data_IF_011874999084
#
_entry.id   IF_011874999084
#
_cell.length_a   1.000
_cell.length_b   1.000
_cell.length_c   1.000
_cell.angle_alpha   90.00
_cell.angle_beta   90.00
_cell.angle_gamma   90.00
#
_symmetry.space_group_name_H-M   'P 1'
#
loop_
_entity.id
_entity.type
_entity.pdbx_description
1 polymer ?
#
# COMPACT_ATOMS: atom_id res chain seq x y z
N UNK A 1 -0.55 4.20 15.16
CA UNK A 1 0.39 5.21 14.53
C UNK A 1 1.24 6.10 15.43
N UNK A 2 0.10 7.00 16.49
CA UNK A 2 0.43 7.72 17.52
C UNK A 2 1.65 6.68 18.46
N UNK A 3 1.00 5.71 18.85
CA UNK A 3 2.27 4.83 19.84
C UNK A 3 3.27 4.34 19.52
N UNK A 4 3.84 4.66 17.92
CA UNK A 4 5.25 4.54 17.54
C UNK A 4 5.84 5.99 17.55
N UNK A 5 5.46 7.00 17.81
CA UNK A 5 6.14 8.20 17.97
C UNK A 5 5.64 9.05 16.60
N UNK A 6 4.52 8.49 15.79
CA UNK A 6 4.34 9.50 14.62
C UNK A 6 3.67 10.78 14.86
N UNK A 7 3.66 11.84 13.83
CA UNK A 7 2.89 12.92 14.04
C UNK A 7 1.90 12.94 12.87
N UNK A 8 0.54 12.66 13.13
CA UNK A 8 -0.31 12.98 12.08
C UNK A 8 -0.74 14.31 12.12
N UNK A 9 -0.29 14.20 10.45
CA UNK A 9 -0.81 16.04 9.86
C UNK A 9 -2.21 16.65 9.50
N UNK A 10 -3.03 15.00 9.01
CA UNK A 10 -4.35 14.61 8.68
C UNK A 10 -4.75 13.57 8.36
N UNK A 11 -5.97 13.77 7.77
CA UNK A 11 -6.64 12.65 7.08
C UNK A 11 -6.00 12.98 5.73
N UNK A 12 -6.25 11.64 4.77
CA UNK A 12 -6.23 11.85 3.41
C UNK A 12 -7.85 11.18 2.71
N UNK A 13 -7.90 11.71 1.55
CA UNK A 13 -9.21 10.83 0.64
C UNK A 13 -9.25 9.38 0.59
N UNK A 14 -10.60 9.12 0.93
CA UNK A 14 -10.74 7.49 0.14
C UNK A 14 -12.18 7.83 -0.39
N UNK A 15 -12.20 6.67 -1.25
CA UNK A 15 -14.01 6.45 -1.60
C UNK A 15 -15.22 5.95 -0.95
N UNK A 16 -16.02 5.90 -1.14
CA UNK A 16 -17.29 5.53 0.00
C UNK A 16 -16.88 4.27 0.19
N UNK A 17 -16.91 4.14 1.02
CA UNK A 17 -16.86 2.36 1.90
C UNK A 17 -15.40 2.12 1.90
N UNK A 18 -14.42 2.31 1.22
CA UNK A 18 -13.27 2.27 1.25
C UNK A 18 -13.58 0.81 -0.51
N UNK A 19 -14.00 0.80 -0.89
CA UNK A 19 -14.34 -0.39 -1.54
C UNK A 19 -13.62 -0.31 -3.33
N UNK A 20 -13.85 0.90 -3.79
CA UNK A 20 -13.81 1.32 -5.26
C UNK A 20 -12.32 0.99 -5.52
N UNK A 21 -11.62 0.88 -6.51
CA UNK A 21 -10.15 0.50 -6.66
C UNK A 21 -9.67 2.07 -7.39
N UNK A 22 -10.71 3.27 -7.59
CA UNK A 22 -10.01 4.47 -7.52
C UNK A 22 -11.01 5.20 -6.67
N UNK A 23 -10.19 6.65 -6.72
CA UNK A 23 -10.46 7.56 -5.30
C UNK A 23 -11.48 8.45 -5.72
N UNK A 24 -12.60 8.21 -6.15
CA UNK A 24 -13.15 9.01 -6.97
C UNK A 24 -14.77 9.20 -6.10
N UNK A 25 -15.25 10.74 -6.52
CA UNK A 25 -16.86 10.62 -5.45
C UNK A 25 -17.68 10.96 -6.67
N UNK A 26 -18.88 10.65 -6.72
CA UNK A 26 -20.23 11.26 -7.12
C UNK A 26 -20.16 12.58 -7.60
N UNK A 27 -19.96 12.89 -6.33
CA UNK A 27 -20.12 14.87 -6.17
C UNK A 27 -18.95 15.81 -5.49
N UNK A 28 -17.82 15.25 -5.61
CA UNK A 28 -16.58 16.08 -5.62
C UNK A 28 -15.38 15.31 -6.93
N UNK A 29 -14.66 16.30 -6.89
CA UNK A 29 -13.37 15.79 -7.38
C UNK A 29 -12.67 14.90 -7.68
N UNK A 30 -12.26 14.30 -8.30
CA UNK A 30 -11.33 12.95 -7.51
C UNK A 30 -10.21 12.78 -7.05
N UNK A 31 -9.25 12.05 -6.44
CA UNK A 31 -8.18 12.38 -6.27
C UNK A 31 -7.26 11.64 -7.11
N UNK A 32 -6.56 12.90 -7.91
CA UNK A 32 -5.38 12.77 -9.16
C UNK A 32 -4.46 12.22 -8.40
N UNK A 33 -3.48 11.69 -9.84
CA UNK A 33 -2.61 11.14 -10.03
C UNK A 33 -1.47 12.47 -9.93
N UNK A 34 -0.81 12.83 -9.05
CA UNK A 34 0.41 13.55 -8.77
C UNK A 34 1.37 13.99 -10.14
N UNK A 35 1.87 12.70 -10.89
CA UNK A 35 2.55 12.81 -12.20
C UNK A 35 1.28 13.04 -13.08
N UNK A 36 0.53 13.02 -13.08
CA UNK A 36 -0.44 12.88 -14.13
C UNK A 36 -1.37 13.30 -13.73
N UNK A 37 -1.95 14.55 -13.99
CA UNK A 37 -3.72 15.07 -13.41
C UNK A 37 -4.62 14.47 -14.13
N UNK A 38 -4.48 13.80 -15.55
CA UNK A 38 -5.73 12.94 -16.27
C UNK A 38 -6.11 11.20 -15.83
N UNK A 39 -4.35 11.22 -14.97
CA UNK A 39 -4.85 9.72 -14.13
C UNK A 39 -5.69 9.78 -12.67
N UNK A 40 -6.28 8.43 -12.62
CA UNK A 40 -6.20 8.04 -11.39
C UNK A 40 -5.28 7.94 -10.65
N UNK A 41 -5.29 8.36 -9.10
CA UNK A 41 -4.45 7.96 -8.18
C UNK A 41 -4.41 6.53 -7.58
N UNK A 42 -5.24 5.66 -8.39
CA UNK A 42 -6.12 4.28 -7.70
C UNK A 42 -6.80 4.35 -6.47
N UNK A 43 -6.51 3.62 -5.92
CA UNK A 43 -7.76 3.48 -4.97
C UNK A 43 -7.82 1.56 -3.84
N UNK A 44 -7.91 1.70 -2.91
CA UNK A 44 -8.96 2.97 -1.98
C UNK A 44 -8.07 3.74 -1.56
N UNK A 45 -6.49 3.77 -1.02
CA UNK A 45 -5.69 4.37 -0.46
C UNK A 45 -5.04 5.66 -1.17
N UNK A 46 -6.10 6.21 -2.62
CA UNK A 46 -5.27 7.30 -3.20
C UNK A 46 -5.24 8.26 -2.98
N UNK A 47 -5.78 8.99 -1.77
CA UNK A 47 -5.42 10.24 -1.12
C UNK A 47 -4.28 10.34 -0.52
N UNK A 48 -3.74 8.98 -0.21
CA UNK A 48 -2.65 8.38 0.77
C UNK A 48 -1.30 8.75 -0.20
N UNK A 49 -1.74 7.97 -1.31
CA UNK A 49 -0.51 7.44 -2.12
C UNK A 49 -0.40 9.38 -3.11
N UNK A 50 -1.07 9.95 -3.58
CA UNK A 50 -1.27 11.26 -3.82
C UNK A 50 -0.66 12.02 -2.90
N UNK A 51 -0.71 11.91 -1.28
CA UNK A 51 0.16 12.69 -0.58
C UNK A 51 1.41 12.29 -0.49
N UNK A 52 1.81 10.54 -0.88
CA UNK A 52 3.32 10.76 -0.58
C UNK A 52 4.45 10.79 -1.83
N UNK A 53 3.12 10.57 -2.72
CA UNK A 53 3.50 10.92 -4.16
C UNK A 53 4.19 12.13 -4.77
N UNK A 54 3.58 13.15 -4.04
CA UNK A 54 3.54 14.56 -4.32
C UNK A 54 4.93 15.39 -3.00
N UNK A 55 5.51 14.65 -2.41
CA UNK A 55 6.08 15.02 -1.13
C UNK A 55 5.80 15.12 0.02
N UNK A 56 4.19 15.73 0.02
CA UNK A 56 3.98 16.45 1.55
C UNK A 56 3.89 15.64 2.61
N UNK A 57 4.17 14.19 2.53
CA UNK A 57 4.31 13.19 3.53
C UNK A 57 5.14 12.21 2.99
N UNK A 58 6.54 12.05 4.24
CA UNK A 58 7.23 10.63 3.86
C UNK A 58 6.88 9.60 3.44
N UNK A 59 5.77 9.24 4.32
CA UNK A 59 4.53 8.36 4.55
C UNK A 59 2.93 8.26 5.13
N UNK A 60 2.17 7.48 4.55
CA UNK A 60 0.88 7.46 4.27
C UNK A 60 0.56 6.39 4.90
N UNK A 61 -0.48 6.17 6.12
CA UNK A 61 -1.68 5.05 6.08
C UNK A 61 -2.27 4.41 5.08
N UNK A 62 -2.27 3.58 4.97
CA UNK A 62 -3.42 2.64 4.38
C UNK A 62 -3.86 0.85 4.34
N UNK A 63 -5.37 0.87 3.98
CA UNK A 63 -5.32 -0.63 4.04
C UNK A 63 -5.41 -1.50 3.04
N UNK A 64 -5.54 -2.75 3.18
CA UNK A 64 -5.51 -3.67 1.63
C UNK A 64 -6.33 -4.38 2.36
N UNK A 65 -7.24 -4.85 1.62
CA UNK A 65 -8.16 -5.85 1.57
C UNK A 65 -8.40 -6.72 -0.51
N UNK A 66 -8.36 -6.37 -1.22
CA UNK A 66 -8.44 -6.58 -2.57
C UNK A 66 -7.33 -5.76 -3.50
N UNK A 67 -6.17 -4.99 -2.77
CA UNK A 67 -5.61 -4.16 -3.61
C UNK A 67 -5.31 -2.92 -2.64
N UNK A 68 -5.57 -2.54 -2.02
CA UNK A 68 -6.11 -0.68 -1.74
C UNK A 68 -4.67 -0.12 -1.55
N UNK A 69 -3.62 -0.76 -0.93
CA UNK A 69 -1.93 -0.22 -0.92
C UNK A 69 -1.62 -0.33 -2.02
N UNK A 70 -1.59 -1.66 -2.65
CA UNK A 70 -0.88 -2.10 -4.04
C UNK A 70 -1.48 -1.01 -4.74
N UNK A 71 -2.46 -1.35 -5.27
CA UNK A 71 -3.23 -0.75 -6.73
C UNK A 71 -3.03 1.08 -6.71
N UNK A 72 -3.08 2.06 -5.77
CA UNK A 72 -2.69 3.35 -5.62
C UNK A 72 -1.06 3.25 -5.54
N UNK A 73 -0.13 2.30 -4.98
CA UNK A 73 1.24 2.42 -5.32
C UNK A 73 1.71 2.30 -7.00
N UNK A 74 0.71 1.10 -7.35
CA UNK A 74 1.15 1.24 -8.43
C UNK A 74 1.05 2.54 -9.36
N UNK A 75 -0.18 2.74 -9.27
CA UNK A 75 -0.72 4.07 -10.07
C UNK A 75 0.34 5.52 -9.70
N UNK A 76 1.27 5.86 -8.55
CA UNK A 76 1.39 6.49 -8.01
C UNK A 76 2.83 6.52 -7.60
N UNK A 77 3.69 5.33 -8.11
CA UNK A 77 5.15 5.26 -8.46
C UNK A 77 5.85 5.00 -6.87
N UNK A 78 4.80 4.21 -6.24
CA UNK A 78 5.44 4.21 -4.64
C UNK A 78 5.75 2.61 -4.56
N UNK A 79 6.32 2.25 -3.24
CA UNK A 79 6.32 1.19 -2.23
C UNK A 79 5.08 0.93 -1.92
N UNK A 80 4.00 -0.27 -2.13
CA UNK A 80 2.97 -0.38 -1.63
C UNK A 80 3.38 -1.82 -1.02
N UNK A 81 3.16 -2.20 0.08
CA UNK A 81 3.17 -3.55 0.47
C UNK A 81 2.62 -3.85 1.70
N UNK A 82 1.59 -5.09 0.64
CA UNK A 82 0.37 -6.31 2.17
C UNK A 82 0.65 -7.01 2.53
N UNK A 83 1.43 -6.70 3.69
CA UNK A 83 1.39 -7.58 5.06
C UNK A 83 1.09 -8.99 4.74
N UNK A 84 1.66 -10.20 5.10
CA UNK A 84 0.76 -11.17 4.94
C UNK A 84 0.22 -11.26 6.71
N UNK A 85 -1.56 -11.60 6.38
CA UNK A 85 -2.78 -11.55 6.94
C UNK A 85 -2.27 -11.80 8.60
N UNK A 86 -2.49 -11.50 9.52
CA UNK A 86 -2.38 -11.87 11.11
C UNK A 86 -0.59 -11.56 11.12
N UNK A 87 -0.12 -10.39 10.60
CA UNK A 87 1.21 -9.87 10.90
C UNK A 87 1.53 -9.16 12.37
N UNK A 88 0.42 -7.95 11.84
CA UNK A 88 -0.22 -7.06 12.40
C UNK A 88 -1.30 -7.52 13.26
N UNK A 89 -2.05 -6.63 14.18
CA UNK A 89 -3.57 -6.64 14.69
C UNK A 89 -4.57 -6.49 13.87
N UNK A 90 -5.32 -6.91 13.75
CA UNK A 90 -6.32 -6.74 12.77
C UNK A 90 -6.98 -5.62 12.91
N UNK A 91 -7.57 -4.61 12.23
CA UNK A 91 -8.33 -3.58 12.86
C UNK A 91 -9.64 -3.75 13.15
N UNK A 92 -9.89 -2.86 14.13
CA UNK A 92 -11.20 -2.94 14.94
C UNK A 92 -12.46 -3.42 13.90
N UNK A 93 -12.33 -2.05 12.46
CA UNK A 93 -12.87 -1.96 11.49
C UNK A 93 -13.45 -3.15 10.45
N UNK A 94 -11.80 -3.96 10.95
CA UNK A 94 -12.44 -5.27 9.86
C UNK A 94 -12.40 -6.42 9.94
N UNK A 95 -12.70 -6.55 11.62
CA UNK A 95 -13.07 -7.55 12.41
C UNK A 95 -14.89 -8.02 12.54
N UNK A 96 -15.36 -6.99 11.31
CA UNK A 96 -17.02 -6.94 11.73
C UNK A 96 -17.03 -7.41 10.10
N UNK A 97 -16.06 -7.62 9.49
CA UNK A 97 -16.33 -8.24 8.08
C UNK A 97 -16.56 -9.60 7.88
N UNK A 98 -17.35 -10.15 7.45
CA UNK A 98 -17.76 -12.04 6.95
C UNK A 98 -16.68 -12.69 6.55
N UNK A 99 -15.42 -11.92 6.37
CA UNK A 99 -13.75 -12.26 5.99
C UNK A 99 -12.81 -11.50 5.50
N UNK A 100 -12.02 -11.85 6.55
CA UNK A 100 -11.26 -11.32 7.40
C UNK A 100 -9.88 -11.21 6.29
N UNK A 101 -10.09 -10.51 4.94
CA UNK A 101 -9.11 -10.43 4.41
C UNK A 101 -8.07 -9.04 4.62
N UNK A 102 -8.64 -7.95 4.73
CA UNK A 102 -8.34 -6.60 5.37
C UNK A 102 -6.81 -6.53 6.30
N UNK A 103 -5.69 -5.63 5.54
CA UNK A 103 -4.90 -5.41 6.64
C UNK A 103 -3.95 -4.31 6.28
N UNK A 104 -3.95 -3.70 7.54
CA UNK A 104 -2.96 -2.16 7.50
C UNK A 104 -1.83 -2.19 7.13
N UNK A 105 -1.46 -0.73 6.19
CA UNK A 105 0.33 -0.76 5.97
C UNK A 105 0.24 0.47 5.83
N UNK A 106 1.43 0.93 5.09
CA UNK A 106 1.71 2.39 4.64
C UNK A 106 1.84 1.97 3.58
N UNK A 107 1.57 3.18 2.66
CA UNK A 107 2.71 3.74 1.52
C UNK A 107 3.86 4.67 2.14
N UNK A 108 4.32 4.46 0.77
CA UNK A 108 6.09 5.42 1.31
C UNK A 108 6.65 5.20 -0.38
N UNK A 109 7.59 5.98 -0.23
CA UNK A 109 9.10 6.23 -1.45
C UNK A 109 9.94 5.56 -1.88
N UNK A 110 10.14 4.77 -0.31
CA UNK A 110 11.29 3.56 -0.26
C UNK A 110 11.01 2.37 0.59
N UNK A 111 11.64 1.45 0.04
CA UNK A 111 11.42 0.32 0.83
C UNK A 111 11.95 0.13 2.28
N UNK A 112 13.00 0.59 2.15
CA UNK A 112 14.04 1.31 3.58
C UNK A 112 12.49 1.88 5.06
N UNK A 113 11.59 3.00 3.74
CA UNK A 113 10.84 3.75 5.06
C UNK A 113 9.63 2.58 5.46
N UNK A 114 9.45 1.59 4.51
CA UNK A 114 8.15 1.05 4.55
C UNK A 114 8.61 -0.54 5.64
N UNK A 115 9.84 -0.79 5.44
CA UNK A 115 10.62 -2.18 6.12
C UNK A 115 10.90 -1.03 7.43
N UNK A 116 11.17 0.16 8.06
CA UNK A 116 11.10 0.78 8.99
C UNK A 116 9.75 0.65 9.84
N UNK A 117 8.80 1.45 9.09
CA UNK A 117 7.23 1.06 9.71
C UNK A 117 7.23 -0.07 10.19
N UNK A 118 7.17 -1.17 8.87
CA UNK A 118 6.57 -2.81 9.56
C UNK A 118 7.83 -3.30 11.17
N UNK A 119 8.91 -2.69 11.27
CA UNK A 119 9.56 -3.56 12.18
C UNK A 119 9.20 -2.47 13.44
N UNK A 120 8.84 -1.15 13.73
CA UNK A 120 8.49 -1.11 15.01
C UNK A 120 6.89 -1.02 15.12
N UNK A 121 6.36 -1.06 13.79
CA UNK A 121 4.47 -1.53 14.13
C UNK A 121 4.61 -2.91 15.08
N UNK A 122 5.89 -3.83 14.37
CA UNK A 122 5.94 -5.42 15.40
C UNK A 122 5.70 -5.29 16.31
N UNK A 123 7.10 -4.10 17.28
CA UNK A 123 7.22 -4.49 18.37
C UNK A 123 6.05 -4.09 19.03
N UNK A 124 5.08 -3.59 18.58
CA UNK A 124 4.07 -3.34 19.09
C UNK A 124 2.28 -3.81 19.17
N UNK A 125 2.12 -4.57 17.92
CA UNK A 125 1.20 -4.76 17.57
C UNK A 125 1.06 -6.32 16.53
N UNK A 126 2.53 -6.95 17.03
CA UNK A 126 3.02 -8.30 16.33
C UNK A 126 2.00 -9.46 16.95
N UNK A 127 1.19 -10.21 16.15
CA UNK A 127 0.62 -11.88 16.54
C UNK A 127 2.43 -11.97 16.43
N UNK A 128 2.52 -12.79 17.52
CA UNK A 128 3.97 -13.50 17.94
C UNK A 128 4.36 -14.86 17.30
N UNK A 129 3.49 -15.47 16.44
CA UNK A 129 3.58 -16.56 15.47
C UNK A 129 4.53 -16.43 13.88
N UNK A 130 4.59 -15.02 13.44
CA UNK A 130 5.32 -14.78 12.04
C UNK A 130 6.66 -14.70 13.00
N UNK A 131 7.98 -15.02 11.90
CA UNK A 131 9.39 -14.03 12.35
C UNK A 131 8.96 -12.85 12.07
N UNK A 132 10.17 -12.01 12.90
CA UNK A 132 10.05 -10.37 12.78
C UNK A 132 10.54 -10.37 11.44
N UNK A 133 10.01 -9.00 10.83
CA UNK A 133 10.43 -9.01 9.38
C UNK A 133 12.27 -7.80 9.69
N UNK A 134 11.82 -7.20 10.69
CA UNK A 134 13.29 -6.35 11.31
C UNK A 134 13.82 -5.37 10.02
N UNK A 135 14.67 -4.56 10.15
CA UNK A 135 15.47 -3.36 9.32
C UNK A 135 16.03 -3.87 8.77
N UNK A 136 15.35 -3.93 7.24
CA UNK A 136 16.56 -3.85 6.40
C UNK A 136 17.58 -2.85 5.84
N UNK A 137 18.51 -3.41 6.52
CA UNK A 137 19.86 -2.85 6.74
C UNK A 137 21.33 -3.25 5.59
N UNK A 138 20.88 -4.40 4.71
CA UNK A 138 21.73 -4.65 3.83
C UNK A 138 21.44 -4.90 2.39
N UNK A 139 21.89 -5.12 1.87
CA UNK A 139 21.56 -6.24 0.17
C UNK A 139 21.38 -7.69 0.92
N UNK A 140 20.75 -8.41 -0.12
CA UNK A 140 20.92 -9.81 0.22
C UNK A 140 22.53 -10.31 -0.06
N UNK A 141 22.73 -10.82 0.54
CA UNK A 141 24.43 -11.43 0.18
C UNK A 141 24.26 -12.35 -1.44
N UNK A 142 22.91 -13.00 -1.37
CA UNK A 142 22.74 -13.61 -2.50
C UNK A 142 21.69 -13.15 -3.45
N UNK A 143 21.57 -13.01 -5.16
CA UNK A 143 20.19 -13.32 -5.51
C UNK A 143 19.01 -13.41 -5.03
N UNK A 144 17.70 -13.44 -5.35
CA UNK A 144 16.80 -14.41 -5.39
C UNK A 144 16.71 -14.45 -6.85
N UNK A 145 15.79 -15.75 -6.45
CA UNK A 145 14.87 -16.14 -7.95
C UNK A 145 13.70 -16.35 -7.99
N UNK A 146 12.57 -15.09 -8.59
CA UNK A 146 11.50 -15.05 -8.82
C UNK A 146 11.07 -15.49 -10.28
N UNK A 147 9.71 -16.26 -9.45
CA UNK A 147 8.49 -16.81 -11.00
C UNK A 147 8.35 -15.60 -11.40
N UNK A 148 7.98 -15.16 -12.45
CA UNK A 148 7.54 -13.99 -12.81
C UNK A 148 5.71 -15.04 -13.83
N UNK A 149 4.87 -14.47 -13.42
CA UNK A 149 3.53 -14.64 -13.91
C UNK A 149 3.24 -13.74 -14.49
N UNK A 150 3.29 -13.45 -16.07
CA UNK A 150 2.45 -12.72 -17.21
C UNK A 150 0.93 -12.49 -17.49
N UNK A 151 0.67 -14.09 -17.52
CA UNK A 151 -0.87 -14.85 -18.13
C UNK A 151 -1.46 -14.52 -16.77
N UNK A 152 -2.68 -13.53 -17.19
CA UNK A 152 -3.83 -13.19 -15.99
C UNK A 152 -5.08 -13.95 -16.83
N UNK A 153 -5.58 -15.12 -16.21
CA UNK A 153 -7.07 -15.56 -16.47
C UNK A 153 -7.91 -14.42 -16.68
N UNK A 154 -7.96 -13.11 -16.07
CA UNK A 154 -8.90 -11.87 -16.03
C UNK A 154 -8.72 -11.06 -18.15
N UNK A 155 -7.44 -10.98 -18.13
CA UNK A 155 -7.32 -10.18 -19.18
C UNK A 155 -5.79 -10.31 -19.93
N UNK A 156 -5.41 -9.97 -20.93
CA UNK A 156 -4.16 -9.64 -21.21
C UNK A 156 -3.17 -8.15 -20.47
N UNK A 157 -2.26 -8.57 -20.50
CA UNK A 157 -1.47 -6.98 -19.60
C UNK A 157 -1.01 -5.86 -21.19
N UNK A 158 -1.43 -5.18 -20.70
CA UNK A 158 -1.10 -4.15 -21.85
C UNK A 158 0.56 -4.02 -22.65
N UNK A 159 1.18 -3.47 -23.65
CA UNK A 159 2.30 -3.43 -23.89
C UNK A 159 2.97 -2.33 -23.38
N UNK A 160 2.81 -1.36 -22.68
CA UNK A 160 3.89 -0.43 -22.02
C UNK A 160 4.53 -1.32 -20.32
N UNK A 161 2.85 -1.79 -19.62
CA UNK A 161 2.91 -3.02 -18.82
C UNK A 161 3.82 -3.97 -18.82
N UNK A 162 3.76 -4.65 -20.24
CA UNK A 162 4.43 -6.12 -20.86
C UNK A 162 6.20 -5.43 -21.04
N UNK A 163 6.42 -4.16 -21.40
CA UNK A 163 7.25 -3.54 -22.15
C UNK A 163 8.38 -3.64 -20.90
N UNK A 164 7.84 -2.92 -19.65
CA UNK A 164 8.44 -2.77 -18.82
C UNK A 164 9.09 -4.05 -18.07
N UNK A 165 7.94 -4.87 -17.70
CA UNK A 165 8.49 -6.52 -17.16
C UNK A 165 9.68 -6.86 -17.88
N UNK A 166 9.88 -6.90 -19.04
CA UNK A 166 10.53 -7.26 -20.27
C UNK A 166 12.12 -6.87 -20.29
N UNK A 167 12.53 -5.69 -19.08
CA UNK A 167 13.15 -4.69 -19.54
C UNK A 167 13.97 -4.95 -17.67
#
# INVERSE_FOLDING_TARGET
>A
MFDMGMVCLGKSTLPEFGFPPSTEFPNAEPTRNPWNPAHTAGGSSGGSAALVAAGVVPIAHGADGGGSIRIPAACCGLVGLKPTRGRLLTPAAAKVLPVNIVVDGVLSRSVRDTALYYAEAEKRYCKRRLPPMGRVTTHPERRLQFGAVIKSPVGEVDAPTRATFDN
#
